data_IF_459082577290
#
_entry.id   IF_459082577290
#
_cell.length_a   1.000
_cell.length_b   1.000
_cell.length_c   1.000
_cell.angle_alpha   90.00
_cell.angle_beta   90.00
_cell.angle_gamma   90.00
#
_symmetry.space_group_name_H-M   'P 1'
#
loop_
_entity.id
_entity.type
_entity.pdbx_description
1 polymer ?
#
# COMPACT_ATOMS: atom_id res chain seq x y z
N UNK A 1 25.05 -23.99 27.20
CA UNK A 1 23.95 -24.08 26.00
C UNK A 1 23.93 -22.96 25.20
N UNK A 2 23.43 -23.23 23.64
CA UNK A 2 22.90 -22.39 22.75
C UNK A 2 21.61 -21.48 23.76
N UNK A 3 21.66 -20.25 23.17
CA UNK A 3 20.13 -19.43 22.87
C UNK A 3 19.54 -19.98 22.03
N UNK A 4 18.12 -20.49 22.02
CA UNK A 4 16.95 -20.20 20.81
C UNK A 4 17.28 -19.67 20.16
N UNK A 5 17.92 -19.53 18.71
CA UNK A 5 17.54 -18.67 17.42
C UNK A 5 16.27 -18.54 16.85
N UNK A 6 16.04 -17.44 17.14
CA UNK A 6 14.65 -16.78 16.65
C UNK A 6 14.42 -17.13 14.92
N UNK A 7 13.67 -18.03 15.10
CA UNK A 7 13.04 -18.52 13.90
C UNK A 7 12.23 -17.21 12.92
N UNK A 8 12.40 -17.01 12.07
CA UNK A 8 12.28 -15.57 11.02
C UNK A 8 11.70 -16.35 9.58
N UNK A 9 10.65 -16.57 9.23
CA UNK A 9 10.55 -16.65 7.73
C UNK A 9 11.50 -15.86 6.81
N UNK A 10 12.15 -16.23 6.04
CA UNK A 10 12.95 -16.20 4.51
C UNK A 10 11.54 -15.76 3.65
N UNK A 11 12.09 -15.37 2.48
CA UNK A 11 11.43 -15.28 1.09
C UNK A 11 11.28 -16.50 0.45
N UNK A 12 11.71 -16.94 1.13
CA UNK A 12 12.28 -18.99 0.68
C UNK A 12 11.00 -19.79 1.45
N UNK A 13 11.15 -19.35 2.30
CA UNK A 13 9.90 -19.96 3.86
C UNK A 13 8.70 -19.60 2.89
N UNK A 14 8.62 -18.43 2.81
CA UNK A 14 6.84 -17.61 2.34
C UNK A 14 6.82 -18.55 1.19
N UNK A 15 7.94 -18.51 -0.54
CA UNK A 15 7.23 -19.18 -1.33
C UNK A 15 7.33 -21.00 -0.74
N UNK A 16 7.37 -21.46 -0.02
CA UNK A 16 6.86 -22.54 0.46
C UNK A 16 5.52 -22.74 1.04
N UNK A 17 5.92 -21.92 2.02
CA UNK A 17 4.44 -21.61 2.61
C UNK A 17 3.19 -21.61 1.89
N UNK A 18 3.32 -20.26 0.77
CA UNK A 18 2.26 -19.99 0.03
C UNK A 18 2.06 -21.50 -1.24
N UNK A 19 2.97 -21.81 -1.80
CA UNK A 19 2.81 -22.85 -2.57
C UNK A 19 2.25 -23.81 -2.24
N UNK A 20 2.25 -24.61 -0.99
CA UNK A 20 1.58 -25.97 -0.01
C UNK A 20 0.23 -25.54 0.46
N UNK A 21 -0.11 -23.70 0.35
CA UNK A 21 -1.44 -22.74 0.48
C UNK A 21 -2.67 -23.55 -0.19
N UNK A 22 -1.20 -22.98 -1.29
CA UNK A 22 -2.58 -22.93 -2.73
C UNK A 22 -2.75 -24.24 -2.82
N UNK A 23 -1.61 -25.71 -2.81
CA UNK A 23 -1.71 -26.97 -3.15
C UNK A 23 -2.80 -27.49 -2.67
N UNK A 24 -2.77 -27.67 -1.20
CA UNK A 24 -3.93 -27.70 -0.21
C UNK A 24 -5.12 -27.29 -0.13
N UNK A 25 -5.41 -26.31 -0.64
CA UNK A 25 -6.41 -25.18 -0.35
C UNK A 25 -6.94 -25.04 0.95
N UNK A 26 -6.57 -24.62 2.20
CA UNK A 26 -6.92 -25.49 3.34
C UNK A 26 -8.22 -24.04 3.92
N UNK A 27 -8.85 -23.20 3.08
CA UNK A 27 -9.84 -22.49 2.97
C UNK A 27 -11.17 -23.42 2.79
N UNK A 28 -11.00 -24.77 2.27
CA UNK A 28 -12.58 -25.74 2.02
C UNK A 28 -12.24 -26.26 3.65
N UNK A 29 -11.44 -26.90 4.01
CA UNK A 29 -11.28 -28.04 5.23
C UNK A 29 -10.28 -27.28 6.00
N UNK A 30 -10.83 -27.44 7.37
CA UNK A 30 -10.30 -26.61 8.26
C UNK A 30 -8.89 -27.61 8.78
N UNK A 31 -8.75 -28.90 8.53
CA UNK A 31 -8.32 -29.84 8.90
C UNK A 31 -6.27 -29.46 8.37
N UNK A 32 -6.93 -29.04 6.78
CA UNK A 32 -5.96 -29.19 5.70
C UNK A 32 -4.60 -28.24 6.29
N UNK A 33 -5.05 -27.07 7.12
CA UNK A 33 -4.23 -26.37 8.24
C UNK A 33 -2.73 -27.32 8.35
N UNK A 34 -3.24 -28.45 9.09
CA UNK A 34 -2.46 -29.47 9.62
C UNK A 34 -1.45 -30.03 8.68
N UNK A 35 -1.76 -30.55 7.68
CA UNK A 35 -1.41 -31.04 6.64
C UNK A 35 0.05 -29.81 6.19
N UNK A 36 -0.68 -28.68 5.78
CA UNK A 36 0.21 -27.91 5.45
C UNK A 36 1.20 -27.13 6.31
N UNK A 37 1.13 -26.85 7.35
CA UNK A 37 2.40 -26.84 8.51
C UNK A 37 3.24 -28.25 9.11
N UNK A 38 2.72 -29.41 8.66
CA UNK A 38 3.67 -30.35 8.64
C UNK A 38 5.00 -30.36 7.97
N UNK A 39 3.94 -30.13 6.11
CA UNK A 39 4.95 -30.00 4.85
C UNK A 39 5.83 -29.12 4.96
N UNK A 40 5.03 -27.68 5.51
CA UNK A 40 5.78 -26.44 5.68
C UNK A 40 7.46 -26.92 6.64
N UNK A 41 7.01 -27.39 7.86
CA UNK A 41 8.15 -27.74 8.78
C UNK A 41 8.71 -28.78 8.12
N UNK A 42 8.67 -29.69 7.43
CA UNK A 42 9.23 -30.69 6.69
C UNK A 42 10.30 -29.99 5.45
N UNK A 43 10.01 -28.94 4.95
CA UNK A 43 10.29 -28.46 3.43
C UNK A 43 11.64 -27.22 4.09
N UNK A 44 11.36 -26.86 5.12
CA UNK A 44 11.70 -25.90 5.63
C UNK A 44 12.85 -26.37 6.64
N UNK A 45 12.62 -26.73 7.08
CA UNK A 45 13.24 -27.49 8.43
C UNK A 45 13.15 -26.93 9.49
N UNK A 46 12.43 -26.08 9.31
CA UNK A 46 12.17 -25.31 11.06
C UNK A 46 10.95 -25.39 11.85
N UNK A 47 11.03 -25.54 12.68
CA UNK A 47 9.72 -25.50 13.70
C UNK A 47 9.00 -24.63 14.04
N UNK A 48 8.08 -24.10 12.75
CA UNK A 48 6.86 -23.47 12.65
C UNK A 48 5.68 -23.97 13.27
N UNK A 49 5.19 -23.26 14.25
CA UNK A 49 3.69 -23.76 14.83
C UNK A 49 2.52 -24.01 13.74
N UNK A 50 1.85 -24.59 13.95
CA UNK A 50 0.24 -24.40 13.09
C UNK A 50 -0.23 -22.80 13.22
N UNK A 51 -0.11 -22.58 14.35
CA UNK A 51 -0.91 -21.24 14.54
C UNK A 51 0.28 -19.91 13.54
N UNK A 52 1.32 -19.65 13.67
CA UNK A 52 2.15 -19.31 13.34
C UNK A 52 2.87 -19.21 11.83
N UNK A 53 2.40 -20.58 11.38
CA UNK A 53 2.33 -20.38 9.92
C UNK A 53 0.92 -20.19 9.27
N UNK A 54 -0.25 -19.99 9.94
CA UNK A 54 -1.62 -19.21 9.68
C UNK A 54 -1.33 -17.39 9.74
N UNK A 55 -1.01 -16.93 11.01
CA UNK A 55 -0.55 -15.65 11.50
C UNK A 55 0.15 -15.30 10.20
N UNK A 56 1.26 -16.22 9.82
CA UNK A 56 2.36 -15.44 8.63
C UNK A 56 1.52 -15.07 7.22
N UNK A 57 0.47 -16.39 6.56
CA UNK A 57 0.28 -16.20 5.89
C UNK A 57 -0.78 -14.78 6.02
N UNK A 58 -2.05 -14.93 6.87
CA UNK A 58 -2.69 -13.41 6.71
C UNK A 58 -2.33 -12.68 7.04
N UNK A 59 -0.94 -12.32 7.86
CA UNK A 59 -0.11 -11.35 7.57
C UNK A 59 0.12 -10.45 6.13
N UNK A 60 0.41 -11.80 5.19
CA UNK A 60 1.36 -11.42 4.25
C UNK A 60 0.04 -11.18 2.95
N UNK A 61 -1.01 -11.29 3.09
CA UNK A 61 -1.98 -11.10 2.82
C UNK A 61 -2.60 -10.25 3.18
N UNK A 62 -2.47 -9.33 4.18
CA UNK A 62 -2.63 -8.03 4.76
C UNK A 62 -1.79 -6.99 4.56
N UNK A 63 -0.63 -7.59 4.21
CA UNK A 63 0.59 -6.54 3.80
C UNK A 63 -0.45 -5.97 2.12
N UNK A 64 0.27 -7.53 1.48
CA UNK A 64 -0.40 -6.99 0.01
C UNK A 64 -1.61 -6.33 -0.34
N UNK A 65 -2.65 -6.76 0.59
CA UNK A 65 -3.63 -6.00 0.40
C UNK A 65 -3.93 -4.10 0.56
N UNK A 66 -2.49 -3.97 1.84
CA UNK A 66 -2.81 -2.97 2.35
C UNK A 66 -2.01 -1.73 1.53
N UNK A 67 -1.13 -1.96 1.54
CA UNK A 67 0.68 -1.79 0.43
C UNK A 67 0.58 -2.10 -0.52
N UNK A 68 0.00 -2.59 -1.63
CA UNK A 68 -0.13 -3.48 -2.87
C UNK A 68 1.35 -4.46 -3.43
N UNK A 69 1.75 -3.91 -4.37
CA UNK A 69 3.11 -4.29 -5.28
C UNK A 69 4.20 -3.95 -4.55
N UNK A 70 4.26 -2.38 -4.12
CA UNK A 70 5.42 -1.64 -3.85
C UNK A 70 5.94 -2.22 -2.71
N UNK A 71 5.36 -2.97 -1.57
CA UNK A 71 6.18 -3.52 -0.32
C UNK A 71 6.79 -4.73 -0.04
N UNK A 72 6.06 -5.99 -1.07
CA UNK A 72 6.68 -6.84 -1.44
C UNK A 72 7.90 -6.62 -1.97
N UNK A 73 8.65 -6.09 -2.94
CA UNK A 73 10.17 -5.64 -3.49
C UNK A 73 11.32 -5.73 -2.48
N UNK A 74 11.39 -5.80 -0.85
CA UNK A 74 12.01 -5.32 -0.07
C UNK A 74 13.40 -5.98 0.37
N UNK A 75 13.12 -7.57 0.15
CA UNK A 75 14.06 -8.53 0.19
C UNK A 75 13.99 -9.66 -0.70
N UNK A 76 14.72 -9.74 -1.90
CA UNK A 76 14.26 -11.10 -2.47
C UNK A 76 15.04 -10.80 -4.04
N UNK A 77 15.08 -11.43 -4.41
CA UNK A 77 15.27 -11.13 -6.18
C UNK A 77 14.05 -11.24 -7.14
N UNK A 78 13.83 -11.04 -8.22
CA UNK A 78 12.53 -9.99 -8.49
C UNK A 78 11.58 -11.88 -9.85
N UNK A 79 12.23 -12.54 -9.77
CA UNK A 79 11.33 -13.81 -9.86
C UNK A 79 10.45 -14.24 -8.80
N UNK A 80 11.63 -14.00 -7.57
CA UNK A 80 10.72 -14.56 -6.07
C UNK A 80 10.00 -13.60 -5.88
N UNK A 81 9.44 -12.46 -5.82
CA UNK A 81 8.19 -11.86 -5.77
C UNK A 81 7.44 -11.71 -6.93
N UNK A 82 7.53 -12.10 -7.88
CA UNK A 82 6.53 -12.27 -9.17
C UNK A 82 5.70 -13.59 -8.79
N UNK A 83 7.16 -14.69 -8.29
CA UNK A 83 6.12 -15.64 -8.11
C UNK A 83 5.42 -15.67 -6.72
N UNK A 84 5.95 -15.24 -5.74
CA UNK A 84 4.77 -14.74 -4.45
C UNK A 84 3.54 -13.32 -4.44
N UNK A 85 3.81 -12.67 -5.70
CA UNK A 85 2.58 -12.09 -6.00
C UNK A 85 1.70 -12.92 -6.59
N UNK A 86 2.10 -14.21 -7.46
CA UNK A 86 1.23 -15.05 -8.14
C UNK A 86 0.65 -16.05 -7.61
N UNK A 87 1.28 -16.24 -6.16
CA UNK A 87 0.48 -17.37 -4.96
C UNK A 87 -0.14 -16.45 -4.39
N UNK A 88 -0.10 -15.39 -3.92
CA UNK A 88 -1.05 -14.46 -3.02
C UNK A 88 -2.12 -14.06 -3.54
N UNK A 89 -1.95 -13.72 -4.83
CA UNK A 89 -3.28 -13.66 -5.98
C UNK A 89 -4.05 -14.53 -5.69
N UNK A 90 -3.59 -15.92 -6.33
CA UNK A 90 -4.34 -16.76 -6.13
C UNK A 90 -4.82 -17.13 -4.80
N UNK A 91 -4.39 -17.42 -3.62
CA UNK A 91 -4.85 -17.79 -2.19
C UNK A 91 -6.03 -16.48 -1.72
N UNK A 92 -5.62 -15.25 -2.15
CA UNK A 92 -6.70 -14.14 -2.23
C UNK A 92 -8.15 -14.53 -2.95
N UNK A 93 -7.91 -15.06 -4.25
CA UNK A 93 -9.14 -15.42 -4.83
C UNK A 93 -9.64 -16.56 -4.63
N UNK A 94 -9.05 -18.05 -3.89
CA UNK A 94 -9.34 -19.30 -3.33
C UNK A 94 -10.28 -18.48 -2.02
N UNK A 95 -9.82 -17.71 -1.61
CA UNK A 95 -10.41 -17.13 -0.19
C UNK A 95 -11.93 -16.57 -0.79
N UNK A 96 -11.98 -16.06 -1.66
CA UNK A 96 -12.81 -14.78 -2.63
C UNK A 96 -14.15 -16.29 -3.01
N UNK A 97 -13.60 -17.47 -3.61
CA UNK A 97 -14.66 -18.58 -3.92
C UNK A 97 -15.02 -19.48 -2.83
N UNK A 98 -14.22 -19.59 -1.53
CA UNK A 98 -14.85 -20.18 -0.50
C UNK A 98 -15.94 -19.57 -0.04
N UNK A 99 -15.76 -17.92 0.41
CA UNK A 99 -16.65 -17.21 0.83
C UNK A 99 -17.86 -16.59 -0.15
N UNK A 100 -17.92 -16.84 -1.17
CA UNK A 100 -18.73 -17.61 -1.93
C UNK A 100 -19.67 -18.71 -2.21
N UNK A 101 -18.95 -19.89 -2.12
CA UNK A 101 -19.55 -21.14 -1.98
C UNK A 101 -20.05 -21.61 -0.51
N UNK A 102 -19.79 -21.25 0.63
CA UNK A 102 -20.67 -20.94 1.78
C UNK A 102 -21.15 -20.16 1.73
N UNK A 103 -22.14 -18.83 0.70
CA UNK A 103 -23.06 -18.77 0.72
C UNK A 103 -24.36 -19.43 -0.11
N UNK A 104 -24.05 -20.50 -0.84
CA UNK A 104 -24.70 -21.05 -1.79
C UNK A 104 -26.19 -22.25 -1.07
N UNK A 105 -25.91 -22.47 0.10
CA UNK A 105 -26.04 -23.55 0.66
C UNK A 105 -27.44 -23.33 1.04
N UNK A 106 -27.89 -22.23 1.85
CA UNK A 106 -29.64 -21.97 2.45
C UNK A 106 -30.31 -20.56 1.56
N UNK A 107 -29.81 -20.63 0.00
CA UNK A 107 -31.15 -19.62 -0.72
C UNK A 107 -31.79 -20.25 -1.90
N UNK A 108 -32.47 -21.49 -1.30
CA UNK A 108 -33.49 -21.79 -2.05
C UNK A 108 -34.89 -21.56 -2.36
N UNK A 109 -34.96 -19.86 -1.66
CA UNK A 109 -36.05 -19.27 -1.56
C UNK A 109 -36.12 -17.85 -2.72
N UNK A 110 -35.83 -17.17 -3.11
CA UNK A 110 -36.15 -16.14 -3.91
C UNK A 110 -35.56 -16.05 -5.39
N UNK A 111 -35.98 -16.58 -6.58
CA UNK A 111 -35.65 -16.50 -7.64
C UNK A 111 -36.91 -15.30 -8.31
N UNK A 112 -36.46 -14.58 -9.48
CA UNK A 112 -37.22 -13.69 -9.94
C UNK A 112 -37.06 -12.43 -9.98
N UNK A 113 -36.18 -11.55 -9.62
CA UNK A 113 -35.96 -10.09 -10.20
C UNK A 113 -34.63 -9.75 -11.11
N UNK A 114 -34.26 -9.80 -12.46
CA UNK A 114 -33.16 -8.70 -12.88
C UNK A 114 -32.00 -9.94 -13.06
N UNK A 115 -31.94 -9.87 -14.78
CA UNK A 115 -30.29 -10.10 -15.29
C UNK A 115 -30.14 -8.66 -15.70
N UNK A 116 -29.29 -8.81 -16.54
CA UNK A 116 -28.74 -7.72 -16.99
C UNK A 116 -27.32 -6.63 -16.63
N UNK A 117 -26.46 -7.15 -16.66
CA UNK A 117 -25.37 -6.58 -16.90
C UNK A 117 -24.73 -5.07 -15.84
N UNK A 118 -23.72 -6.22 -15.24
CA UNK A 118 -22.29 -5.24 -15.30
C UNK A 118 -21.74 -3.89 -14.37
N UNK A 119 -20.52 -4.02 -14.07
CA UNK A 119 -19.67 -3.24 -13.33
C UNK A 119 -20.03 -2.67 -11.89
N UNK A 120 -19.49 -3.08 -10.76
CA UNK A 120 -18.31 -2.99 -10.46
C UNK A 120 -17.12 -1.57 -9.39
N UNK A 121 -17.07 -1.96 -8.59
CA UNK A 121 -16.68 -0.97 -7.49
C UNK A 121 -16.58 0.47 -7.60
N UNK A 122 -17.02 0.88 -6.19
CA UNK A 122 -16.49 1.79 -5.38
C UNK A 122 -17.22 2.05 -4.55
N UNK A 123 -17.80 1.39 -3.19
CA UNK A 123 -18.23 2.09 -2.16
C UNK A 123 -17.78 1.97 -1.00
N UNK A 124 -16.69 2.62 -0.36
CA UNK A 124 -15.83 2.41 1.00
C UNK A 124 -15.30 3.97 1.31
N UNK A 125 -16.14 4.78 2.46
CA UNK A 125 -15.30 5.41 3.25
C UNK A 125 -16.54 5.77 4.55
N UNK A 126 -17.08 5.57 5.36
CA UNK A 126 -17.30 5.92 6.42
C UNK A 126 -15.82 5.66 7.54
N UNK A 127 -16.38 7.04 8.13
CA UNK A 127 -15.29 7.49 8.84
C UNK A 127 -14.94 7.69 10.58
N UNK A 128 -14.95 7.05 11.00
CA UNK A 128 -14.69 7.17 12.22
C UNK A 128 -13.10 6.87 12.86
N UNK A 129 -12.35 8.00 13.37
CA UNK A 129 -11.88 8.99 14.74
C UNK A 129 -11.30 7.67 15.27
N UNK A 130 -9.87 7.99 15.58
CA UNK A 130 -9.64 8.53 17.01
C UNK A 130 -7.63 9.29 16.90
N UNK A 131 -7.71 10.61 17.68
CA UNK A 131 -6.86 10.87 18.33
C UNK A 131 -6.08 10.95 19.46
N UNK A 132 -5.34 11.43 19.96
CA UNK A 132 -3.74 11.60 19.95
C UNK A 132 -3.07 11.72 20.98
N UNK A 133 -2.11 12.29 20.90
CA UNK A 133 -0.76 12.35 22.73
C UNK A 133 -0.51 11.52 23.44
N UNK A 134 1.29 11.64 23.25
CA UNK A 134 2.35 12.56 24.45
C UNK A 134 2.59 11.77 25.79
N UNK A 135 3.23 12.08 26.49
CA UNK A 135 4.75 12.01 25.97
C UNK A 135 5.45 11.48 27.49
N UNK A 136 7.13 11.59 27.61
CA UNK A 136 7.98 11.37 28.66
C UNK A 136 8.07 9.47 29.52
N UNK A 137 9.14 9.67 29.86
CA UNK A 137 10.48 9.92 29.85
C UNK A 137 11.87 9.63 29.85
N UNK A 138 13.30 9.81 29.61
CA UNK A 138 14.25 9.79 30.20
C UNK A 138 15.60 8.47 29.92
N UNK A 139 17.16 8.91 29.48
CA UNK A 139 17.82 8.17 29.54
C UNK A 139 19.08 7.52 28.88
N UNK A 140 19.73 7.97 28.31
CA UNK A 140 21.45 8.21 28.27
C UNK A 140 22.16 6.43 28.44
N UNK A 141 23.38 5.77 28.29
CA UNK A 141 24.12 6.47 26.96
C UNK A 141 24.73 5.90 26.01
N UNK A 142 25.71 5.85 25.29
CA UNK A 142 26.98 6.91 24.78
C UNK A 142 27.73 6.47 23.73
N UNK A 143 28.66 7.86 23.31
CA UNK A 143 29.54 6.99 22.74
C UNK A 143 30.08 6.60 21.12
N UNK A 144 30.62 7.15 20.24
CA UNK A 144 31.97 7.70 20.37
C UNK A 144 32.27 8.63 18.39
N UNK A 145 32.59 9.94 18.64
CA UNK A 145 33.35 10.39 17.36
C UNK A 145 32.98 10.16 15.95
N UNK A 146 33.36 11.10 14.98
CA UNK A 146 33.54 12.77 15.14
C UNK A 146 33.34 13.31 13.57
N UNK A 147 33.21 14.99 13.93
CA UNK A 147 33.54 15.84 13.22
C UNK A 147 33.56 15.59 11.34
N UNK A 148 32.74 16.72 11.01
CA UNK A 148 32.75 18.22 11.00
C UNK A 148 31.30 19.01 10.78
N UNK A 149 31.58 20.27 10.86
CA UNK A 149 30.28 21.18 11.00
C UNK A 149 30.85 22.40 10.24
N UNK A 150 29.87 23.66 10.06
CA UNK A 150 28.15 24.17 10.14
C UNK A 150 28.25 24.76 8.74
N UNK A 151 26.71 25.40 9.06
CA UNK A 151 26.20 26.33 7.94
C UNK A 151 25.59 26.44 7.19
N UNK A 152 24.12 27.12 7.14
CA UNK A 152 23.19 27.46 8.11
C UNK A 152 21.81 26.95 7.78
N UNK A 153 20.85 27.28 8.75
CA UNK A 153 19.33 27.36 8.62
C UNK A 153 18.66 28.22 9.57
N UNK A 154 17.89 29.17 9.51
CA UNK A 154 16.65 29.70 10.53
C UNK A 154 15.59 28.77 10.15
N UNK A 155 14.70 28.58 11.18
CA UNK A 155 13.62 27.63 10.90
C UNK A 155 12.12 28.39 11.88
N UNK A 156 10.74 29.04 11.94
CA UNK A 156 9.78 29.17 12.16
C UNK A 156 9.54 28.52 13.04
N UNK A 157 8.95 29.25 14.25
CA UNK A 157 8.40 28.75 15.83
C UNK A 157 6.93 27.93 15.86
N UNK A 158 6.18 27.26 16.57
CA UNK A 158 5.26 27.12 16.69
C UNK A 158 4.48 27.59 17.93
N UNK A 159 2.88 27.55 18.00
CA UNK A 159 2.37 27.58 18.91
C UNK A 159 1.00 27.93 18.77
N UNK A 160 -0.11 27.07 18.79
CA UNK A 160 -0.85 26.74 20.13
C UNK A 160 -1.41 27.23 21.53
N UNK A 161 -2.30 27.77 21.97
CA UNK A 161 -3.26 26.19 22.68
C UNK A 161 -4.74 26.50 22.75
N UNK A 162 -4.86 25.70 23.01
CA UNK A 162 -6.78 25.92 23.13
C UNK A 162 -6.86 25.43 24.90
N UNK A 163 -8.07 25.85 25.34
CA UNK A 163 -8.85 25.21 26.81
C UNK A 163 -10.10 25.21 26.81
N UNK A 164 -10.70 24.99 27.98
CA UNK A 164 -12.12 25.20 28.11
C UNK A 164 -13.01 25.24 29.69
N UNK A 165 -13.71 25.37 29.88
CA UNK A 165 -14.22 24.61 31.17
C UNK A 165 -15.36 25.92 31.57
N UNK A 166 -16.45 25.07 32.86
CA UNK A 166 -17.10 25.93 33.82
C UNK A 166 -16.64 26.04 34.82
N UNK A 167 -18.07 27.13 36.08
CA UNK A 167 -18.29 26.64 37.03
C UNK A 167 -19.68 26.82 37.22
N UNK A 168 -20.65 26.27 37.78
CA UNK A 168 -21.69 26.26 39.18
C UNK A 168 -22.44 27.35 39.54
N UNK A 169 -22.72 27.04 40.86
CA UNK A 169 -24.12 27.68 41.12
C UNK A 169 -24.86 28.39 42.13
N UNK A 170 -25.63 29.40 42.27
CA UNK A 170 -26.31 30.60 43.16
C UNK A 170 -27.79 30.60 42.92
N UNK A 171 -28.99 30.94 43.67
CA UNK A 171 -28.59 31.46 45.32
C UNK A 171 -29.86 32.09 46.00
N UNK A 172 -31.08 32.29 44.91
CA UNK A 172 -32.60 32.76 45.77
C UNK A 172 -32.40 33.74 46.31
N UNK A 173 -33.92 34.41 46.74
CA UNK A 173 -35.33 34.00 46.10
C UNK A 173 -36.11 35.35 45.20
N UNK A 174 -37.38 35.49 45.64
CA UNK A 174 -38.16 36.24 45.65
C UNK A 174 -38.62 36.80 43.95
N UNK A 175 -39.98 37.36 43.73
CA UNK A 175 -40.78 37.32 43.32
C UNK A 175 -41.95 37.52 42.44
N UNK A 176 -43.19 37.10 42.49
CA UNK A 176 -44.57 36.76 41.62
C UNK A 176 -45.26 38.47 41.12
N UNK A 177 -45.75 38.28 40.06
CA UNK A 177 -47.09 38.04 40.29
C UNK A 177 -47.59 37.09 39.20
N UNK A 178 -49.40 36.72 39.07
CA UNK A 178 -49.92 36.54 38.49
C UNK A 178 -50.28 37.29 37.44
N UNK A 179 -50.42 37.35 36.34
CA UNK A 179 -51.47 37.20 35.22
C UNK A 179 -51.60 35.76 34.40
N UNK A 180 -53.08 36.04 33.79
CA UNK A 180 -53.84 34.65 33.50
C UNK A 180 -53.95 34.48 31.91
N UNK A 181 -54.26 33.53 30.94
CA UNK A 181 -53.60 32.97 29.89
C UNK A 181 -54.53 33.47 28.49
N UNK A 182 -54.36 34.04 27.47
CA UNK A 182 -54.66 34.21 26.23
C UNK A 182 -54.19 33.50 24.97
N UNK A 183 -54.96 32.44 24.64
CA UNK A 183 -54.62 32.07 23.59
C UNK A 183 -54.96 32.61 21.60
N UNK A 184 -53.85 33.05 21.05
CA UNK A 184 -54.31 33.69 19.80
C UNK A 184 -53.21 33.43 18.98
N UNK A 185 -53.12 32.86 17.22
CA UNK A 185 -51.98 33.35 16.51
C UNK A 185 -51.08 31.92 16.16
N UNK A 186 -51.48 31.43 14.73
CA UNK A 186 -50.36 30.43 14.03
C UNK A 186 -49.87 31.64 13.22
N UNK A 187 -49.11 31.52 12.13
CA UNK A 187 -48.36 32.44 11.18
C UNK A 187 -47.63 33.35 11.36
N UNK A 188 -46.44 33.12 11.16
CA UNK A 188 -45.15 33.68 10.76
C UNK A 188 -43.46 32.97 10.41
N UNK A 189 -43.35 31.48 10.98
CA UNK A 189 -42.26 31.23 11.02
C UNK A 189 -41.88 30.39 9.87
N UNK A 190 -42.21 30.45 8.57
CA UNK A 190 -41.94 30.03 7.52
C UNK A 190 -40.50 30.68 6.72
N UNK A 191 -40.76 32.36 6.92
CA UNK A 191 -39.65 32.74 5.94
C UNK A 191 -38.22 32.71 6.71
N UNK A 192 -37.88 32.31 7.83
CA UNK A 192 -36.26 32.23 8.44
C UNK A 192 -35.93 30.76 7.84
N UNK A 193 -36.88 29.88 8.19
CA UNK A 193 -36.51 28.51 7.76
C UNK A 193 -35.80 28.06 5.94
N UNK A 194 -36.57 29.09 5.33
CA UNK A 194 -35.91 28.84 3.83
C UNK A 194 -34.78 29.57 3.64
N UNK A 195 -34.59 30.82 4.42
CA UNK A 195 -33.11 31.39 5.01
C UNK A 195 -31.50 30.32 4.84
N UNK A 196 -32.65 29.93 6.25
CA UNK A 196 -31.42 28.17 6.55
C UNK A 196 -31.28 27.68 5.76
N UNK A 197 -32.33 26.98 5.00
CA UNK A 197 -32.07 26.19 3.70
C UNK A 197 -31.53 26.28 2.27
N UNK A 198 -31.57 27.20 2.28
CA UNK A 198 -30.47 28.06 0.81
C UNK A 198 -28.88 28.22 1.74
N UNK A 199 -28.69 28.65 2.86
CA UNK A 199 -27.27 28.43 3.43
C UNK A 199 -27.01 27.43 3.49
N UNK A 200 -27.65 26.60 4.19
CA UNK A 200 -27.67 24.29 4.01
C UNK A 200 -27.03 24.00 2.41
N UNK A 201 -27.83 24.64 1.59
CA UNK A 201 -27.95 24.02 0.16
C UNK A 201 -26.43 24.74 -0.61
N UNK A 202 -26.17 25.62 -0.05
CA UNK A 202 -25.04 26.37 -0.77
C UNK A 202 -23.51 25.67 0.10
N UNK A 203 -23.73 25.66 1.73
CA UNK A 203 -22.78 24.71 2.16
C UNK A 203 -22.38 23.38 1.32
N UNK A 204 -23.80 22.26 1.03
CA UNK A 204 -23.40 21.20 0.24
C UNK A 204 -23.03 20.84 -0.75
N UNK A 205 -23.30 22.24 -1.79
CA UNK A 205 -22.65 22.87 -2.56
C UNK A 205 -21.54 23.03 -2.74
N UNK A 206 -20.61 23.73 -2.14
CA UNK A 206 -19.59 24.09 -1.69
C UNK A 206 -18.21 23.00 -1.12
N UNK A 207 -18.99 22.06 -0.32
CA UNK A 207 -18.26 20.61 0.05
C UNK A 207 -18.32 20.05 -1.16
N UNK A 208 -18.97 19.56 -1.83
CA UNK A 208 -19.04 19.24 -3.18
C UNK A 208 -18.03 19.75 -3.96
N UNK A 209 -18.28 20.74 -4.00
CA UNK A 209 -17.14 21.80 -4.96
C UNK A 209 -15.70 20.99 -4.62
N UNK A 210 -15.58 21.15 -3.09
CA UNK A 210 -13.69 21.06 -2.37
C UNK A 210 -13.78 19.68 -2.65
N UNK A 211 -14.81 18.83 -2.47
CA UNK A 211 -14.23 17.41 -3.06
C UNK A 211 -13.52 16.93 -4.22
N UNK A 212 -14.34 17.52 -5.30
CA UNK A 212 -13.99 17.57 -6.49
C UNK A 212 -12.85 17.85 -7.13
N UNK A 213 -12.65 19.31 -6.68
CA UNK A 213 -11.45 19.97 -6.53
C UNK A 213 -10.36 19.59 -5.85
N UNK A 214 -10.25 18.44 -4.65
CA UNK A 214 -9.45 18.00 -4.00
C UNK A 214 -9.03 16.22 -5.27
N UNK A 215 -10.16 16.03 -5.76
CA UNK A 215 -9.92 14.38 -6.41
C UNK A 215 -9.28 14.80 -7.58
N UNK A 216 -9.62 16.06 -8.27
CA UNK A 216 -8.54 16.31 -9.40
C UNK A 216 -6.96 16.55 -9.14
N UNK A 217 -6.80 17.38 -7.89
CA UNK A 217 -5.50 17.88 -7.62
C UNK A 217 -4.69 15.94 -6.88
N UNK A 218 -5.44 15.07 -6.27
CA UNK A 218 -4.59 13.69 -6.48
C UNK A 218 -4.82 13.77 -7.52
N UNK A 219 -5.41 13.42 -8.81
CA UNK A 219 -5.09 13.24 -10.30
C UNK A 219 -4.22 13.64 -10.89
N UNK A 220 -4.11 14.88 -10.46
CA UNK A 220 -3.05 15.58 -11.02
C UNK A 220 -1.71 15.28 -11.00
N UNK A 221 -1.84 14.87 -9.64
CA UNK A 221 -0.22 14.47 -8.59
C UNK A 221 0.12 13.07 -9.21
N UNK A 222 -0.29 12.16 -9.26
CA UNK A 222 -0.67 10.75 -9.67
C UNK A 222 0.05 10.72 -10.98
N UNK A 223 -0.83 11.58 -12.09
CA UNK A 223 -0.58 11.59 -13.58
C UNK A 223 0.83 12.39 -13.52
N UNK A 224 0.97 13.16 -12.93
CA UNK A 224 2.20 13.82 -12.81
C UNK A 224 3.41 13.03 -12.35
N UNK A 225 3.42 12.00 -11.61
CA UNK A 225 4.30 11.37 -11.01
C UNK A 225 4.13 10.02 -11.60
N UNK A 226 3.25 9.61 -12.78
CA UNK A 226 3.20 8.40 -13.92
C UNK A 226 4.17 9.44 -15.11
N UNK A 227 4.21 10.70 -15.54
CA UNK A 227 5.25 11.15 -16.63
C UNK A 227 6.28 11.44 -16.24
N UNK A 228 7.01 11.17 -14.95
CA UNK A 228 8.66 11.61 -14.46
C UNK A 228 8.89 9.72 -14.11
N UNK A 229 8.02 8.96 -14.15
CA UNK A 229 8.36 7.20 -14.15
C UNK A 229 8.11 7.02 -15.61
N UNK A 230 7.73 7.56 -16.30
CA UNK A 230 8.08 7.45 -17.84
C UNK A 230 9.42 7.89 -18.48
N UNK A 231 9.60 8.99 -18.20
CA UNK A 231 10.68 9.71 -18.78
C UNK A 231 12.02 9.65 -18.50
N UNK A 232 11.64 8.88 -16.83
CA UNK A 232 12.87 8.32 -16.13
C UNK A 232 13.42 6.59 -16.79
N UNK A 233 11.71 6.04 -17.22
CA UNK A 233 12.26 4.78 -17.63
C UNK A 233 12.97 4.64 -19.24
N UNK A 234 12.71 6.16 -20.13
CA UNK A 234 12.93 5.94 -20.99
C UNK A 234 14.42 6.64 -21.02
N UNK A 235 14.34 7.67 -20.27
CA UNK A 235 16.26 7.74 -20.18
C UNK A 235 17.11 6.40 -20.17
N UNK A 236 16.71 5.56 -19.00
CA UNK A 236 17.54 4.48 -18.15
C UNK A 236 17.39 3.54 -19.69
N UNK A 237 16.43 3.46 -20.57
CA UNK A 237 16.25 2.40 -21.78
C UNK A 237 17.40 3.49 -22.49
N UNK A 238 17.42 5.01 -22.54
CA UNK A 238 18.81 5.07 -23.69
C UNK A 238 19.67 5.04 -23.25
N UNK A 239 19.62 5.28 -22.20
CA UNK A 239 21.29 4.93 -21.67
C UNK A 239 22.17 3.62 -21.75
N UNK A 240 20.99 2.72 -21.81
CA UNK A 240 21.11 0.86 -22.06
C UNK A 240 21.60 0.89 -23.32
N UNK A 241 20.77 1.46 -24.24
CA UNK A 241 21.51 1.32 -25.77
C UNK A 241 22.24 2.38 -25.78
N UNK A 242 22.39 3.27 -25.83
CA UNK A 242 23.77 4.30 -26.07
C UNK A 242 25.30 3.23 -25.48
N UNK A 243 25.16 2.67 -24.46
CA UNK A 243 25.87 2.07 -23.90
C UNK A 243 26.49 0.41 -24.74
N UNK A 244 25.66 -0.12 -25.32
CA UNK A 244 25.38 -1.27 -26.40
C UNK A 244 26.34 -0.94 -27.57
N UNK A 245 25.44 0.62 -27.85
CA UNK A 245 25.93 0.81 -29.22
C UNK A 245 27.63 1.03 -28.97
N UNK A 246 28.52 1.87 -27.75
CA UNK A 246 29.77 1.69 -27.66
C UNK A 246 30.45 0.47 -27.53
N UNK A 247 29.73 -0.88 -27.04
CA UNK A 247 30.34 -1.73 -27.04
C UNK A 247 30.51 -2.56 -28.44
N UNK A 248 29.60 -1.98 -29.21
CA UNK A 248 29.31 -3.08 -30.42
C UNK A 248 30.25 -2.09 -31.31
N UNK A 249 30.13 -0.99 -30.88
CA UNK A 249 31.30 -0.13 -32.07
C UNK A 249 33.12 -0.19 -31.81
N UNK A 250 33.00 -0.66 -30.30
CA UNK A 250 34.53 -1.09 -29.49
C UNK A 250 34.82 -2.85 -30.41
N UNK A 251 34.35 -3.20 -30.35
CA UNK A 251 33.81 -4.75 -31.03
C UNK A 251 34.46 -4.75 -32.15
N UNK A 252 33.40 -3.74 -33.39
CA UNK A 252 33.97 -3.69 -34.39
C UNK A 252 35.27 -2.84 -35.05
N UNK A 253 35.51 -2.13 -34.31
CA UNK A 253 36.77 -1.48 -34.13
C UNK A 253 37.83 -2.56 -34.05
N UNK A 254 38.49 -3.05 -32.69
CA UNK A 254 39.09 -4.20 -32.83
C UNK A 254 38.86 -5.10 -33.54
N UNK A 255 38.06 -5.59 -34.20
CA UNK A 255 37.77 -6.95 -35.24
C UNK A 255 38.26 -6.18 -36.32
N UNK A 256 38.40 -4.79 -36.93
CA UNK A 256 38.83 -4.42 -38.36
C UNK A 256 40.35 -4.03 -38.02
N UNK A 257 40.68 -4.04 -36.91
CA UNK A 257 42.75 -3.57 -36.94
C UNK A 257 42.79 -5.06 -37.11
N UNK A 258 42.58 -6.44 -36.41
CA UNK A 258 42.76 -7.61 -36.32
C UNK A 258 43.01 -8.54 -37.76
N UNK A 259 41.50 -7.45 -38.66
CA UNK A 259 41.48 -7.88 -40.53
C UNK A 259 42.74 -7.69 -40.79
N UNK A 260 43.10 -6.17 -40.14
CA UNK A 260 44.00 -5.76 -41.19
C UNK A 260 45.69 -6.05 -40.64
N UNK A 261 45.54 -6.65 -39.64
CA UNK A 261 46.35 -7.07 -39.21
C UNK A 261 47.16 -8.78 -40.01
N UNK A 262 46.02 -9.41 -39.98
CA UNK A 262 46.00 -10.91 -40.65
C UNK A 262 46.15 -10.41 -42.14
N UNK A 263 45.53 -9.53 -42.66
CA UNK A 263 45.93 -9.30 -43.94
C UNK A 263 47.17 -8.82 -44.76
N UNK A 264 48.09 -8.07 -43.72
CA UNK A 264 49.43 -7.64 -43.89
C UNK A 264 50.12 -8.66 -43.53
N UNK A 265 49.96 -9.55 -42.69
CA UNK A 265 50.73 -11.06 -42.23
C UNK A 265 50.67 -11.95 -43.44
N UNK A 266 48.99 -12.15 -44.24
CA UNK A 266 49.19 -12.64 -45.49
C UNK A 266 49.77 -12.39 -46.57
N UNK A 267 50.13 -10.90 -47.05
CA UNK A 267 50.51 -10.58 -47.86
C UNK A 267 52.11 -10.56 -47.75
N UNK A 268 52.67 -10.43 -46.51
CA UNK A 268 54.22 -11.40 -46.33
C UNK A 268 54.63 -12.10 -46.33
N UNK A 269 53.16 -13.21 -46.15
CA UNK A 269 53.71 -14.87 -46.40
C UNK A 269 53.45 -15.02 -47.25
N UNK A 270 52.73 -14.39 -48.71
CA UNK A 270 53.07 -14.69 -50.05
C UNK A 270 54.39 -14.07 -50.31
N UNK A 271 54.89 -13.03 -50.25
CA UNK A 271 56.01 -12.70 -50.51
C UNK A 271 57.16 -13.60 -50.28
N UNK A 272 57.23 -14.30 -49.56
CA UNK A 272 57.93 -14.93 -48.44
C UNK A 272 58.08 -16.34 -49.63
N UNK A 273 56.83 -16.76 -49.81
CA UNK A 273 56.94 -18.24 -50.70
C UNK A 273 56.43 -17.99 -51.94
N UNK A 274 56.92 -16.68 -52.69
CA UNK A 274 57.14 -16.46 -54.65
C UNK A 274 58.98 -16.76 -54.46
N UNK A 275 58.94 -18.20 -55.25
CA UNK A 275 60.17 -17.98 -55.92
C UNK A 275 60.95 -17.17 -56.98
#
# INVERSE_FOLDING_TARGET
MAKPERLRFTILDDLILLREVSRQNPYEESDRWKTVAERVVNATQKNFSLRCVKEHVDHLLKIWTREGRAHLKKSGTEEQYNEKEGLLQQIQDLQKEFRRSGKGSNTQKSRLQRDVTLENISDTLEVIIEEPTVPTVASIPSFTSSTFLPIALPSPTSSSSSSSSTPLTSGSPLQSPTMSPSRTGPIRNKIRHDALKKSTLHFLQERHKKEVEFQEKQFHLEERRIQLEEDKFKMEKKEREARLELEIEERRQRIAVSKQKQEILEILLQLIHKP
#
